data_IF_799981711399
#
_entry.id   IF_799981711399
#
_cell.length_a   1.000
_cell.length_b   1.000
_cell.length_c   1.000
_cell.angle_alpha   90.00
_cell.angle_beta   90.00
_cell.angle_gamma   90.00
#
_symmetry.space_group_name_H-M   'P 1'
#
loop_
_entity.id
_entity.type
_entity.pdbx_description
1 polymer ?
#
# COMPACT_ATOMS: atom_id res chain seq x y z
N UNK A 1 -16.58 -22.28 2.65
CA UNK A 1 -15.16 -21.90 2.00
C UNK A 1 -15.18 -20.38 2.57
N UNK A 2 -14.98 -19.52 2.86
CA UNK A 2 -14.43 -17.82 3.04
C UNK A 2 -14.41 -17.06 1.27
N UNK A 3 -15.23 -16.11 1.55
CA UNK A 3 -15.08 -15.98 0.26
C UNK A 3 -13.97 -14.99 -0.14
N UNK A 4 -13.61 -14.44 -0.95
CA UNK A 4 -11.96 -13.92 -1.46
C UNK A 4 -11.98 -12.72 -1.28
N UNK A 5 -12.86 -11.69 -0.66
CA UNK A 5 -13.43 -10.58 -0.40
C UNK A 5 -12.75 -10.55 1.70
N UNK A 6 -13.42 -11.74 1.89
CA UNK A 6 -13.11 -11.98 3.56
C UNK A 6 -11.33 -12.25 3.60
N UNK A 7 -11.01 -12.44 2.53
CA UNK A 7 -9.15 -12.84 2.69
C UNK A 7 -8.57 -11.84 2.55
N UNK A 8 -8.99 -10.74 1.07
CA UNK A 8 -8.66 -9.06 1.35
C UNK A 8 -8.62 -8.74 2.57
N UNK A 9 -9.87 -8.20 2.84
CA UNK A 9 -10.19 -7.95 4.30
C UNK A 9 -9.17 -8.45 5.46
N UNK A 10 -9.20 -9.39 5.64
CA UNK A 10 -8.07 -10.31 6.80
C UNK A 10 -6.92 -9.83 6.54
N UNK A 11 -6.21 -9.36 5.14
CA UNK A 11 -4.88 -9.64 4.94
C UNK A 11 -4.70 -7.66 5.24
N UNK A 12 -5.38 -6.94 4.92
CA UNK A 12 -5.47 -5.74 5.30
C UNK A 12 -5.14 -5.30 7.16
N UNK A 13 -6.57 -6.36 7.82
CA UNK A 13 -6.82 -6.03 9.08
C UNK A 13 -5.03 -6.73 10.14
N UNK A 14 -4.49 -7.69 9.22
CA UNK A 14 -3.38 -8.32 9.64
C UNK A 14 -2.16 -6.70 9.33
N UNK A 15 -1.92 -6.32 8.44
CA UNK A 15 -1.43 -5.29 8.21
C UNK A 15 -1.49 -3.71 9.22
N UNK A 16 -2.73 -3.36 9.19
CA UNK A 16 -3.23 -2.39 10.00
C UNK A 16 -2.51 -2.88 12.10
N UNK A 17 -3.06 -4.14 11.93
CA UNK A 17 -2.54 -4.50 13.55
C UNK A 17 -1.33 -4.90 13.72
N UNK A 18 -0.42 -5.16 12.73
CA UNK A 18 1.14 -5.31 13.26
C UNK A 18 1.33 -4.00 12.97
N UNK A 19 1.41 -3.10 12.47
CA UNK A 19 1.16 -0.86 12.39
C UNK A 19 1.25 -0.62 14.23
N UNK A 20 -0.04 -1.10 14.48
CA UNK A 20 -0.06 -0.85 15.64
C UNK A 20 0.44 -1.55 16.91
N UNK A 21 0.81 -2.65 16.97
CA UNK A 21 1.54 -3.79 17.60
C UNK A 21 3.06 -3.18 17.75
N UNK A 22 3.65 -2.72 16.89
CA UNK A 22 5.19 -2.44 16.46
C UNK A 22 5.08 -0.56 17.06
N UNK A 23 4.54 0.33 16.79
CA UNK A 23 4.23 1.18 17.80
C UNK A 23 3.92 1.50 19.11
N UNK A 24 2.79 0.27 19.62
CA UNK A 24 2.84 -0.15 21.24
C UNK A 24 4.27 -0.24 21.65
N UNK A 25 5.23 -1.27 20.87
CA UNK A 25 6.24 -2.31 21.82
C UNK A 25 7.25 -0.60 21.84
N UNK A 26 7.02 -0.52 20.70
CA UNK A 26 8.27 0.70 20.41
C UNK A 26 7.77 2.05 21.93
N UNK A 27 6.63 2.62 22.04
CA UNK A 27 5.96 3.48 23.27
C UNK A 27 6.68 2.55 24.52
N UNK A 28 6.38 1.23 24.91
CA UNK A 28 6.82 0.83 26.02
C UNK A 28 8.15 0.65 26.01
N UNK A 29 8.79 0.19 25.67
CA UNK A 29 10.13 -0.14 25.48
C UNK A 29 11.34 1.17 25.38
N UNK A 30 10.97 1.66 24.79
CA UNK A 30 12.15 2.99 24.08
C UNK A 30 11.18 4.49 24.68
N UNK A 31 9.97 4.51 25.00
CA UNK A 31 9.56 5.82 25.23
C UNK A 31 8.79 6.02 26.73
N UNK A 32 9.20 4.72 27.78
CA UNK A 32 8.62 4.79 29.15
C UNK A 32 7.23 4.81 29.32
N UNK A 33 6.38 4.13 28.51
CA UNK A 33 5.06 4.01 28.19
C UNK A 33 4.05 5.08 27.58
N UNK A 34 4.98 6.65 27.38
CA UNK A 34 4.76 7.45 26.87
C UNK A 34 4.70 7.65 25.66
N UNK A 35 4.23 8.34 24.60
CA UNK A 35 4.72 8.69 23.35
C UNK A 35 3.53 10.22 22.88
N UNK A 36 4.33 11.14 22.27
CA UNK A 36 3.47 12.29 21.52
C UNK A 36 2.90 11.40 20.31
N UNK A 37 2.10 12.13 19.77
CA UNK A 37 1.36 12.11 18.24
C UNK A 37 2.99 12.26 17.06
N UNK A 38 3.15 13.31 17.11
CA UNK A 38 4.27 13.62 16.37
C UNK A 38 5.74 12.00 16.38
N UNK A 39 6.20 11.56 17.53
CA UNK A 39 7.04 10.58 17.19
C UNK A 39 6.49 9.50 17.08
N UNK A 40 5.21 9.04 17.41
CA UNK A 40 4.37 8.06 16.89
C UNK A 40 4.32 7.80 15.51
N UNK A 41 3.82 8.68 15.10
CA UNK A 41 3.73 9.36 13.42
C UNK A 41 5.11 8.73 12.68
N UNK A 42 5.73 9.60 13.26
CA UNK A 42 7.06 9.94 12.67
C UNK A 42 7.93 7.86 12.20
N UNK A 43 7.90 7.40 13.62
CA UNK A 43 7.97 5.97 13.99
C UNK A 43 6.83 4.84 13.07
N UNK A 44 6.46 5.26 12.49
CA UNK A 44 5.49 4.40 11.94
C UNK A 44 5.13 4.71 10.81
N UNK A 45 5.92 5.96 10.23
CA UNK A 45 5.83 6.30 8.54
C UNK A 45 7.03 5.50 8.30
N UNK A 46 8.19 5.96 9.04
CA UNK A 46 9.59 4.93 8.90
C UNK A 46 9.62 3.77 8.48
N UNK A 47 8.65 3.29 9.78
CA UNK A 47 8.80 1.99 9.87
C UNK A 47 7.98 1.13 8.13
N UNK A 48 7.14 1.97 7.53
CA UNK A 48 6.40 1.67 6.51
C UNK A 48 7.37 1.65 5.25
N UNK A 49 8.02 3.00 5.51
CA UNK A 49 8.75 3.62 4.45
C UNK A 49 10.12 2.10 4.08
N UNK A 50 10.61 1.54 5.52
CA UNK A 50 11.29 0.63 5.53
C UNK A 50 10.65 -0.87 4.65
N UNK A 51 9.73 -1.14 5.59
CA UNK A 51 8.96 -2.20 4.75
C UNK A 51 8.71 -2.09 3.18
N UNK A 52 8.55 -0.89 2.66
CA UNK A 52 8.48 -0.37 0.73
C UNK A 52 9.73 -1.00 0.29
N UNK A 53 10.58 -0.74 0.70
CA UNK A 53 11.60 -1.50 0.14
C UNK A 53 12.31 -2.32 0.03
N UNK A 54 11.56 -3.36 1.20
CA UNK A 54 11.79 -4.48 0.89
C UNK A 54 10.93 -5.12 -0.54
N UNK A 55 9.92 -4.78 -0.16
CA UNK A 55 8.58 -5.38 -1.02
C UNK A 55 8.76 -4.64 -2.25
N UNK A 56 9.70 -2.87 -2.37
CA UNK A 56 10.30 -2.73 -4.09
C UNK A 56 11.49 -4.04 -4.52
N UNK A 57 12.13 -4.43 -4.02
CA UNK A 57 12.76 -5.39 -4.01
C UNK A 57 12.56 -6.46 -4.49
N UNK A 58 11.83 -7.44 -4.03
CA UNK A 58 10.79 -8.16 -4.75
C UNK A 58 9.97 -7.77 -6.54
N UNK A 59 9.44 -6.79 -5.79
CA UNK A 59 8.78 -5.86 -7.35
C UNK A 59 9.52 -5.83 -8.42
N UNK A 60 11.07 -5.23 -8.06
CA UNK A 60 11.95 -4.89 -9.23
C UNK A 60 12.35 -6.53 -9.72
N UNK A 61 12.41 -7.17 -8.66
CA UNK A 61 12.92 -8.76 -9.48
C UNK A 61 11.64 -9.30 -9.72
N UNK A 62 10.23 -9.07 -9.98
CA UNK A 62 9.52 -10.03 -10.31
C UNK A 62 9.05 -9.48 -11.89
N UNK A 63 9.24 -7.68 -12.17
CA UNK A 63 8.91 -7.37 -13.44
C UNK A 63 10.32 -7.32 -14.08
N UNK A 64 11.42 -7.57 -13.77
CA UNK A 64 12.41 -7.61 -14.46
C UNK A 64 12.82 -8.87 -14.70
N UNK A 65 12.41 -9.92 -14.30
CA UNK A 65 12.58 -11.62 -14.55
C UNK A 65 11.28 -12.45 -14.76
N UNK A 66 10.25 -12.09 -14.57
CA UNK A 66 9.69 -12.55 -14.37
C UNK A 66 8.03 -12.54 -14.92
N UNK A 67 7.46 -11.31 -15.09
CA UNK A 67 6.23 -10.57 -15.33
C UNK A 67 6.43 -10.99 -16.33
N UNK A 68 7.40 -10.47 -17.57
CA UNK A 68 7.52 -10.79 -19.16
C UNK A 68 6.29 -10.02 -20.23
N UNK A 69 5.69 -8.95 -19.21
CA UNK A 69 4.34 -8.16 -19.63
C UNK A 69 2.69 -9.04 -19.28
N UNK A 70 3.19 -10.05 -18.38
CA UNK A 70 1.73 -10.56 -18.35
C UNK A 70 1.01 -10.06 -17.06
N UNK A 71 1.13 -9.26 -16.42
CA UNK A 71 0.60 -8.24 -15.92
C UNK A 71 -0.47 -7.16 -16.33
N UNK A 72 0.27 -6.67 -17.43
CA UNK A 72 -0.58 -5.49 -18.01
C UNK A 72 -1.60 -6.29 -19.19
N UNK A 73 -1.55 -7.51 -19.45
CA UNK A 73 -2.18 -8.48 -20.50
C UNK A 73 -3.19 -8.82 -19.98
N UNK A 74 -2.97 -9.14 -18.55
CA UNK A 74 -4.20 -9.69 -18.25
C UNK A 74 -5.01 -8.52 -17.63
N UNK A 75 -4.50 -7.30 -17.12
CA UNK A 75 -5.37 -6.19 -17.25
C UNK A 75 -6.20 -5.52 -18.10
N UNK A 76 -5.74 -5.59 -19.33
CA UNK A 76 -6.15 -5.42 -20.61
C UNK A 76 -7.32 -6.63 -21.21
N UNK A 77 -7.18 -7.72 -20.78
CA UNK A 77 -8.32 -8.51 -20.93
C UNK A 77 -9.30 -8.29 -20.24
N UNK A 78 -9.22 -8.17 -18.93
CA UNK A 78 -9.82 -7.63 -17.61
C UNK A 78 -10.79 -6.25 -18.31
N UNK A 79 -10.04 -5.24 -18.98
CA UNK A 79 -10.58 -4.37 -19.27
C UNK A 79 -11.97 -4.61 -20.69
N UNK A 80 -11.22 -5.00 -21.37
CA UNK A 80 -12.25 -5.48 -23.23
C UNK A 80 -13.26 -6.48 -22.65
N UNK A 81 -13.35 -7.28 -20.96
CA UNK A 81 -14.05 -7.91 -20.63
C UNK A 81 -15.44 -6.72 -20.21
N UNK A 82 -14.97 -5.99 -19.68
CA UNK A 82 -15.86 -4.53 -19.14
C UNK A 82 -16.30 -3.49 -19.91
N UNK A 83 -15.64 -3.55 -21.10
CA UNK A 83 -15.95 -3.04 -22.00
C UNK A 83 -17.18 -3.36 -22.76
N UNK A 84 -17.02 -4.81 -23.07
CA UNK A 84 -17.99 -5.25 -23.84
C UNK A 84 -19.45 -5.40 -23.11
N UNK A 85 -19.94 -5.47 -22.01
CA UNK A 85 -20.75 -5.35 -20.77
C UNK A 85 -21.52 -3.72 -20.51
N UNK A 86 -20.19 -2.93 -20.35
CA UNK A 86 -20.54 -1.81 -19.74
C UNK A 86 -21.02 -0.43 -20.99
N UNK A 87 -22.14 -0.03 -20.11
CA UNK A 87 -22.84 1.01 -20.78
C UNK A 87 -22.23 2.78 -21.40
N UNK A 88 -22.90 2.93 -21.83
CA UNK A 88 -21.94 4.41 -22.14
C UNK A 88 -21.72 5.37 -21.30
N UNK A 89 -22.38 5.41 -19.91
CA UNK A 89 -21.72 6.25 -18.89
C UNK A 89 -20.21 5.67 -18.69
N UNK A 90 -20.30 4.26 -18.31
CA UNK A 90 -18.58 3.72 -17.99
C UNK A 90 -17.85 4.17 -19.26
N UNK A 91 -18.07 4.04 -20.16
CA UNK A 91 -17.06 4.01 -21.85
C UNK A 91 -16.31 4.95 -21.46
N UNK A 92 -16.40 6.42 -20.99
CA UNK A 92 -15.02 7.43 -20.70
C UNK A 92 -14.20 6.35 -19.84
N UNK A 93 -14.73 6.62 -18.38
CA UNK A 93 -13.73 6.18 -17.34
C UNK A 93 -13.33 5.00 -17.88
N UNK A 94 -13.62 3.58 -18.21
CA UNK A 94 -12.91 2.67 -19.33
C UNK A 94 -11.83 2.81 -20.23
N UNK A 95 -11.87 3.81 -20.87
CA UNK A 95 -10.90 4.71 -22.06
C UNK A 95 -9.44 5.53 -20.83
N UNK A 96 -10.16 5.88 -20.21
CA UNK A 96 -8.99 6.92 -18.99
C UNK A 96 -8.35 5.32 -18.28
N UNK A 97 -8.98 4.36 -17.99
CA UNK A 97 -8.19 3.02 -17.30
C UNK A 97 -7.28 2.56 -18.46
N UNK A 98 -7.69 2.24 -19.49
CA UNK A 98 -6.61 2.20 -20.41
C UNK A 98 -5.36 3.07 -20.55
N UNK A 99 -5.92 4.16 -21.15
CA UNK A 99 -4.51 5.06 -21.44
C UNK A 99 -4.01 5.06 -19.98
N UNK A 100 -4.22 5.10 -18.83
CA UNK A 100 -3.22 4.88 -17.36
C UNK A 100 -2.59 3.43 -17.57
N UNK A 101 -3.27 1.89 -17.92
CA UNK A 101 -2.57 0.93 -18.72
C UNK A 101 -1.38 1.16 -19.30
N UNK A 102 -1.64 1.52 -20.07
CA UNK A 102 -1.15 2.20 -21.91
C UNK A 102 0.39 2.84 -21.23
N UNK A 103 0.15 3.90 -20.46
CA UNK A 103 1.49 4.73 -20.33
C UNK A 103 2.15 4.06 -18.99
N UNK A 104 1.25 2.75 -18.08
CA UNK A 104 2.04 2.26 -17.04
C UNK A 104 3.15 1.17 -17.87
N UNK A 105 2.45 0.58 -19.07
CA UNK A 105 2.93 -0.76 -19.50
C UNK A 105 4.53 -0.22 -20.37
N UNK A 106 4.24 0.76 -20.55
CA UNK A 106 5.59 1.53 -20.91
C UNK A 106 6.69 2.15 -20.03
N UNK A 107 6.49 1.72 -18.75
CA UNK A 107 7.41 1.73 -18.25
C UNK A 107 8.46 1.10 -18.28
N UNK A 108 9.64 1.25 -17.75
CA UNK A 108 10.76 0.25 -17.34
C UNK A 108 10.64 -0.33 -15.93
N UNK A 109 11.06 -1.85 -16.04
CA UNK A 109 10.76 -2.12 -14.16
C UNK A 109 11.57 -1.61 -13.48
N UNK A 110 12.38 -0.33 -13.21
CA UNK A 110 12.94 0.26 -12.89
C UNK A 110 12.02 1.63 -11.94
N UNK A 111 11.38 2.33 -13.15
CA UNK A 111 10.17 3.10 -13.17
C UNK A 111 9.34 2.75 -12.51
N UNK A 112 8.61 1.60 -12.96
CA UNK A 112 7.61 0.95 -12.04
C UNK A 112 7.71 0.25 -10.81
N UNK A 113 8.96 0.31 -10.16
CA UNK A 113 9.36 -0.16 -8.89
C UNK A 113 9.33 1.96 -8.12
N UNK A 114 9.94 2.09 -8.85
CA UNK A 114 10.01 3.22 -8.19
C UNK A 114 8.81 4.47 -7.76
N UNK A 115 7.49 3.68 -9.08
CA UNK A 115 6.26 4.18 -8.67
C UNK A 115 5.85 3.46 -7.67
N UNK A 116 5.74 2.51 -7.63
CA UNK A 116 5.24 1.35 -6.84
C UNK A 116 5.59 2.11 -4.97
N UNK A 117 7.08 2.16 -4.85
CA UNK A 117 7.41 2.66 -3.73
C UNK A 117 7.03 4.25 -3.40
N UNK A 118 6.67 5.06 -3.81
CA UNK A 118 6.03 6.38 -4.25
C UNK A 118 4.89 6.18 -3.40
N UNK A 119 4.17 5.25 -3.98
CA UNK A 119 2.90 4.69 -4.10
C UNK A 119 2.42 4.19 -2.37
N UNK A 120 3.29 3.30 -2.04
CA UNK A 120 3.24 2.61 -0.76
C UNK A 120 3.78 3.86 0.05
N UNK A 121 4.39 4.89 0.34
CA UNK A 121 5.20 5.38 1.20
C UNK A 121 3.97 6.21 1.03
N UNK A 122 3.19 6.52 0.59
CA UNK A 122 1.82 7.93 0.36
C UNK A 122 0.93 7.49 1.02
N UNK A 123 0.46 6.10 0.61
CA UNK A 123 -0.26 5.31 1.58
C UNK A 123 -0.09 4.90 3.63
N UNK A 124 1.09 4.67 3.20
CA UNK A 124 2.01 4.39 4.54
C UNK A 124 1.59 5.44 5.38
N UNK A 125 2.11 6.53 5.17
CA UNK A 125 2.22 8.07 5.57
C UNK A 125 0.19 7.62 5.81
N UNK A 126 -0.54 7.98 4.96
CA UNK A 126 -2.37 7.77 5.50
C UNK A 126 -2.40 6.80 6.66
N UNK A 127 -2.08 5.74 6.63
CA UNK A 127 -1.73 4.88 8.21
C UNK A 127 -1.38 5.23 8.89
N UNK A 128 -0.45 5.84 8.67
CA UNK A 128 0.37 5.90 9.99
C UNK A 128 -0.20 7.35 11.02
N UNK A 129 -1.24 7.98 10.52
CA UNK A 129 -2.47 8.79 10.89
C UNK A 129 -3.09 8.07 11.90
N UNK A 130 -3.61 7.57 12.03
CA UNK A 130 -4.85 6.95 12.34
C UNK A 130 -4.35 5.78 13.77
N UNK A 131 -2.54 5.19 13.27
CA UNK A 131 -1.67 4.20 14.02
C UNK A 131 -1.04 5.33 15.18
N UNK A 132 -1.13 6.59 15.21
CA UNK A 132 -0.30 7.55 15.79
C UNK A 132 -1.71 7.98 16.70
N UNK A 133 -2.58 7.96 16.10
CA UNK A 133 -3.62 8.57 17.05
C UNK A 133 -4.47 7.70 18.42
N UNK A 134 -4.14 6.30 17.73
CA UNK A 134 -4.21 5.02 18.92
C UNK A 134 -3.11 4.88 19.83
N UNK A 135 -2.07 5.23 19.50
CA UNK A 135 -0.74 4.96 20.39
C UNK A 135 -0.43 5.90 21.04
N UNK A 136 -0.82 6.73 20.77
CA UNK A 136 -0.07 8.35 21.52
C UNK A 136 -0.82 8.12 23.23
N UNK A 137 0.03 8.36 23.86
CA UNK A 137 -0.41 8.90 25.02
C UNK A 137 0.61 9.81 25.81
N UNK A 138 -0.12 10.57 26.81
CA UNK A 138 0.84 11.69 27.27
C UNK A 138 0.70 11.49 28.88
N UNK A 139 1.87 11.88 29.05
CA UNK A 139 2.67 11.55 30.02
C UNK A 139 1.86 11.89 31.46
N UNK A 140 1.74 10.95 32.40
CA UNK A 140 0.20 11.28 33.72
C UNK A 140 1.48 12.16 34.65
N UNK A 141 0.83 13.80 34.88
CA UNK A 141 2.07 14.65 35.50
C UNK A 141 1.33 13.98 36.64
N UNK A 142 2.58 13.14 37.61
CA UNK A 142 2.48 13.13 38.78
C UNK A 142 2.38 14.77 39.59
#
# INVERSE_FOLDING_TARGET
PRSPLDRSSAASDVYKRQGYIFAKKFRERHCGGSITFSRAFLFTTFMYMFASLFVAVVHYIYFRYIDGGFVFEAYRSILNQFKETAGPELTTSLNQFEEAIDLLSGLTPLEMTFQLISQNMFYGMLMAIPTALIVMRKKKNE
#
